data_IF_412221939514
#
_entry.id   IF_412221939514
#
_cell.length_a   1.000
_cell.length_b   1.000
_cell.length_c   1.000
_cell.angle_alpha   90.00
_cell.angle_beta   90.00
_cell.angle_gamma   90.00
#
_symmetry.space_group_name_H-M   'P 1'
#
loop_
_entity.id
_entity.type
_entity.pdbx_description
1 polymer ?
#
# COMPACT_ATOMS: atom_id res chain seq x y z
N UNK A 1 4.34 -22.18 5.60
CA UNK A 1 5.43 -22.40 6.60
C UNK A 1 5.54 -20.58 6.53
N UNK A 2 5.76 -19.88 7.29
CA UNK A 2 5.66 -18.36 7.63
C UNK A 2 7.65 -18.22 7.34
N UNK A 3 8.37 -17.43 6.32
CA UNK A 3 9.17 -17.20 6.39
C UNK A 3 10.24 -16.67 7.41
N UNK A 4 11.75 -17.02 7.62
CA UNK A 4 12.03 -16.42 8.82
C UNK A 4 12.30 -15.28 9.01
N UNK A 5 12.83 -14.31 7.97
CA UNK A 5 12.66 -12.96 7.07
C UNK A 5 11.09 -12.26 7.66
N UNK A 6 10.22 -12.95 7.73
CA UNK A 6 8.95 -12.71 8.19
C UNK A 6 8.16 -12.79 9.18
N UNK A 7 9.21 -13.21 10.51
CA UNK A 7 9.00 -13.75 12.07
C UNK A 7 8.77 -12.13 12.61
N UNK A 8 7.83 -12.24 13.39
CA UNK A 8 7.44 -10.95 14.27
C UNK A 8 9.15 -10.31 15.01
N UNK A 9 9.85 -11.44 15.41
CA UNK A 9 10.84 -10.86 15.70
C UNK A 9 11.76 -9.99 14.95
N UNK A 10 11.87 -10.54 13.54
CA UNK A 10 12.74 -10.17 12.25
C UNK A 10 11.97 -8.30 12.07
N UNK A 11 10.50 -8.58 11.82
CA UNK A 11 10.02 -7.45 11.80
C UNK A 11 10.28 -6.31 12.90
N UNK A 12 10.47 -6.53 14.64
CA UNK A 12 10.65 -5.65 15.03
C UNK A 12 11.78 -5.14 14.53
N UNK A 13 13.09 -5.64 14.22
CA UNK A 13 14.45 -4.82 14.38
C UNK A 13 13.89 -4.09 12.50
N UNK A 14 13.30 -4.46 11.75
CA UNK A 14 13.31 -3.90 10.80
C UNK A 14 12.39 -2.46 11.02
N UNK A 15 11.27 -2.50 11.82
CA UNK A 15 10.63 -1.57 12.45
C UNK A 15 11.24 -0.73 12.80
N UNK A 16 11.70 -0.76 14.05
CA UNK A 16 13.00 -0.36 14.68
C UNK A 16 14.17 0.58 13.33
N UNK A 17 14.58 0.16 12.50
CA UNK A 17 15.56 0.26 11.61
C UNK A 17 14.78 1.56 10.66
N UNK A 18 13.69 1.53 10.05
CA UNK A 18 12.89 2.61 9.59
C UNK A 18 12.81 3.51 10.10
N UNK A 19 12.02 3.35 11.49
CA UNK A 19 10.93 4.17 12.57
C UNK A 19 11.10 5.74 12.02
N UNK A 20 12.77 5.97 12.13
CA UNK A 20 13.22 7.35 11.97
C UNK A 20 12.77 7.91 10.67
N UNK A 21 12.39 8.00 9.47
CA UNK A 21 12.20 8.15 8.45
C UNK A 21 10.69 7.59 7.86
N UNK A 22 10.06 6.90 8.84
CA UNK A 22 8.43 7.37 8.46
C UNK A 22 7.88 7.62 9.53
N UNK A 23 6.17 7.84 9.39
CA UNK A 23 5.82 8.37 10.11
C UNK A 23 4.89 7.40 11.44
N UNK A 24 4.50 7.37 12.25
CA UNK A 24 3.70 6.52 12.87
C UNK A 24 2.34 6.91 12.57
N UNK A 25 0.85 6.31 11.72
CA UNK A 25 0.03 7.13 11.22
C UNK A 25 -0.67 6.43 12.13
N UNK A 26 -2.27 7.17 12.11
CA UNK A 26 -3.52 6.97 13.11
C UNK A 26 -4.22 5.46 12.90
N UNK A 27 -4.27 5.06 14.01
CA UNK A 27 -5.47 4.12 13.89
C UNK A 27 -7.02 4.59 14.52
N UNK A 28 -7.45 4.91 14.09
CA UNK A 28 -8.42 5.72 14.92
C UNK A 28 -9.92 4.76 15.10
N UNK A 29 -10.67 4.80 15.89
CA UNK A 29 -12.13 4.12 15.40
C UNK A 29 -13.24 5.43 15.03
N UNK A 30 -14.07 4.44 13.34
CA UNK A 30 -14.76 5.76 13.66
C UNK A 30 -15.80 6.15 14.53
N UNK A 31 -16.51 7.63 13.54
CA UNK A 31 -18.14 7.70 14.54
C UNK A 31 -18.92 7.01 14.38
N UNK A 32 -19.70 7.06 14.62
CA UNK A 32 -21.30 6.08 15.08
C UNK A 32 -21.79 6.44 13.72
N UNK A 33 -21.95 7.53 12.30
CA UNK A 33 -22.37 7.43 11.14
C UNK A 33 -21.97 6.59 10.30
N UNK A 34 -20.41 6.37 10.77
CA UNK A 34 -19.79 5.15 9.76
C UNK A 34 -20.00 4.16 10.08
N UNK A 35 -20.27 3.65 11.23
CA UNK A 35 -20.66 1.77 11.88
C UNK A 35 -22.31 2.26 11.44
N UNK A 36 -23.12 2.83 11.38
CA UNK A 36 -24.58 2.41 11.32
C UNK A 36 -24.82 2.74 9.69
N UNK A 37 -23.33 3.07 8.87
CA UNK A 37 -23.73 3.16 7.59
C UNK A 37 -23.44 1.54 7.03
N UNK A 38 -22.69 0.89 7.63
CA UNK A 38 -22.03 -0.54 7.51
C UNK A 38 -22.30 -1.61 8.38
N UNK A 39 -22.99 -0.93 9.56
CA UNK A 39 -23.71 -1.95 10.19
C UNK A 39 -22.24 -2.69 11.30
N UNK A 40 -21.51 -2.05 11.20
CA UNK A 40 -20.26 -2.79 12.06
C UNK A 40 -19.22 -1.82 12.28
N UNK A 41 -18.45 -1.96 13.24
CA UNK A 41 -17.57 -0.96 14.35
C UNK A 41 -16.51 -0.53 13.22
N UNK A 42 -16.30 0.35 13.06
CA UNK A 42 -15.32 0.32 11.86
C UNK A 42 -13.88 1.32 13.01
N UNK A 43 -13.10 0.74 12.22
CA UNK A 43 -11.45 1.32 12.72
C UNK A 43 -10.76 1.34 11.66
N UNK A 44 -10.38 2.58 11.20
CA UNK A 44 -9.39 3.03 9.84
C UNK A 44 -8.06 3.19 10.81
N UNK A 45 -6.96 2.93 9.43
CA UNK A 45 -6.04 2.84 9.77
C UNK A 45 -5.66 3.96 8.33
N UNK A 46 -4.37 5.04 8.78
CA UNK A 46 -4.47 5.85 8.11
C UNK A 46 -3.35 6.04 7.51
N UNK A 47 -2.86 4.91 6.62
CA UNK A 47 -1.35 5.01 6.13
C UNK A 47 -1.21 6.20 4.75
N UNK A 48 -2.50 6.37 3.97
CA UNK A 48 -2.75 7.68 3.34
C UNK A 48 -1.59 9.04 3.82
N UNK A 49 -1.66 9.05 4.86
CA UNK A 49 -0.72 10.35 6.16
C UNK A 49 0.79 9.98 5.71
N UNK A 50 0.54 8.86 5.32
CA UNK A 50 2.45 8.35 5.72
C UNK A 50 3.45 9.32 4.64
N UNK A 51 4.79 9.13 4.78
CA UNK A 51 5.64 9.78 4.19
C UNK A 51 5.17 9.79 2.26
N UNK A 52 5.19 10.24 1.68
CA UNK A 52 5.34 10.58 0.60
C UNK A 52 3.31 9.50 0.03
N UNK A 53 3.12 9.90 1.16
CA UNK A 53 1.25 9.76 0.88
C UNK A 53 1.13 8.53 0.64
N UNK A 54 1.72 7.51 1.22
CA UNK A 54 1.04 6.12 1.05
C UNK A 54 2.47 5.42 1.71
N UNK A 55 1.38 4.16 1.85
CA UNK A 55 2.40 2.71 2.58
C UNK A 55 3.78 2.46 1.99
N UNK A 56 3.76 2.46 0.83
CA UNK A 56 5.23 2.51 -0.09
C UNK A 56 6.28 2.95 0.47
N UNK A 57 6.51 3.91 1.06
CA UNK A 57 7.65 4.54 2.19
C UNK A 57 8.52 3.51 2.58
N UNK A 58 7.50 2.71 3.42
CA UNK A 58 7.68 1.58 4.22
C UNK A 58 8.86 0.60 3.23
N UNK A 59 8.63 -0.11 2.20
CA UNK A 59 9.40 -0.89 1.45
C UNK A 59 10.39 0.20 0.87
N UNK A 60 10.02 1.25 0.26
CA UNK A 60 11.26 1.67 -0.28
C UNK A 60 12.42 1.88 0.66
N UNK A 61 12.08 3.00 1.84
CA UNK A 61 13.02 2.85 3.16
C UNK A 61 13.79 1.74 3.15
N UNK A 62 13.05 0.35 3.58
CA UNK A 62 13.99 -0.81 4.14
C UNK A 62 14.76 -1.52 2.64
N UNK A 63 14.26 -1.75 1.58
CA UNK A 63 15.15 -2.07 0.73
C UNK A 63 16.81 -1.23 0.55
N UNK A 64 16.59 -0.02 0.93
CA UNK A 64 17.92 1.37 0.64
C UNK A 64 18.43 0.73 2.24
N UNK A 65 17.92 0.75 3.56
CA UNK A 65 18.77 -0.05 4.83
C UNK A 65 19.30 -1.23 4.72
N UNK A 66 18.47 -1.90 4.21
CA UNK A 66 19.14 -3.22 4.06
C UNK A 66 20.14 -4.04 2.70
N UNK A 67 20.29 -2.67 1.87
CA UNK A 67 21.28 -3.09 0.87
C UNK A 67 22.56 -2.77 1.45
N UNK A 68 24.05 -3.17 1.19
CA UNK A 68 24.89 -2.84 1.26
C UNK A 68 25.36 -1.66 0.74
N UNK A 69 26.31 -0.76 0.96
CA UNK A 69 27.03 0.65 0.17
C UNK A 69 27.63 0.13 -1.24
N UNK A 70 27.85 -1.48 -1.09
CA UNK A 70 28.47 -1.22 -3.06
C UNK A 70 27.21 -1.79 -3.57
N UNK A 71 26.30 -1.95 -3.61
CA UNK A 71 24.89 -2.13 -3.93
C UNK A 71 24.19 -0.97 -3.91
N UNK A 72 24.47 0.59 -3.39
CA UNK A 72 23.85 1.68 -3.76
C UNK A 72 24.94 2.55 -4.37
N UNK A 73 26.29 1.98 -4.76
CA UNK A 73 27.22 3.10 -5.41
C UNK A 73 26.32 4.25 -6.69
N UNK A 74 25.56 3.39 -7.52
CA UNK A 74 25.35 3.55 -8.52
C UNK A 74 23.28 4.26 -8.40
N UNK A 75 22.88 4.23 -7.04
CA UNK A 75 22.21 4.52 -6.71
C UNK A 75 20.72 3.76 -6.54
N UNK A 76 19.37 4.01 -6.95
CA UNK A 76 18.41 2.99 -7.40
C UNK A 76 18.03 3.26 -8.54
N UNK A 77 17.02 2.17 -8.86
CA UNK A 77 15.78 2.46 -9.71
C UNK A 77 14.18 1.96 -9.74
N UNK A 78 13.88 2.63 -9.91
CA UNK A 78 12.52 2.12 -9.70
C UNK A 78 11.68 2.55 -10.93
N UNK A 79 9.80 1.62 -11.11
CA UNK A 79 9.17 1.60 -12.23
C UNK A 79 7.69 1.86 -11.66
N UNK A 80 6.82 2.49 -11.98
CA UNK A 80 5.88 2.90 -11.17
C UNK A 80 4.93 3.78 -11.98
N UNK A 81 3.49 3.76 -12.55
CA UNK A 81 2.30 4.59 -12.43
C UNK A 81 2.32 5.86 -11.29
N UNK A 82 2.56 5.70 -10.02
CA UNK A 82 2.52 6.63 -9.05
C UNK A 82 3.17 6.03 -7.62
N UNK A 83 2.11 5.85 -6.67
CA UNK A 83 3.07 5.73 -5.08
C UNK A 83 4.30 4.96 -5.17
N UNK A 84 4.61 4.27 -5.77
CA UNK A 84 6.23 3.37 -5.34
C UNK A 84 7.05 4.25 -6.52
N UNK A 85 6.84 5.07 -7.36
CA UNK A 85 7.31 5.86 -7.87
C UNK A 85 7.95 7.16 -6.64
N UNK A 86 6.99 7.76 -5.84
CA UNK A 86 6.72 8.86 -5.24
C UNK A 86 7.50 8.28 -4.01
N UNK A 87 7.56 7.09 -3.62
CA UNK A 87 8.41 6.82 -2.46
C UNK A 87 9.71 6.45 -2.53
N UNK A 88 10.08 6.22 -3.84
CA UNK A 88 11.55 5.43 -3.76
C UNK A 88 12.20 6.49 -4.22
N UNK A 89 11.59 7.73 -5.25
CA UNK A 89 11.84 9.23 -4.86
C UNK A 89 12.55 9.73 -3.65
N UNK A 90 11.13 9.55 -2.40
CA UNK A 90 11.47 10.11 -1.29
C UNK A 90 12.60 9.75 -0.79
N UNK A 91 12.73 7.91 -1.05
CA UNK A 91 13.51 7.24 -0.43
C UNK A 91 15.19 7.52 -0.79
N UNK A 92 15.05 7.87 -1.89
CA UNK A 92 16.30 8.22 -2.06
C UNK A 92 17.22 9.83 -2.71
N UNK A 93 15.78 10.23 -1.95
CA UNK A 93 16.13 11.86 -1.75
C UNK A 93 16.84 12.20 -0.29
N UNK A 94 16.08 11.30 1.05
CA UNK A 94 16.59 11.44 2.19
C UNK A 94 17.68 10.63 2.27
N UNK A 95 18.27 9.56 1.60
CA UNK A 95 19.46 8.96 1.99
C UNK A 95 21.01 9.27 0.92
N UNK A 96 20.45 10.45 0.17
CA UNK A 96 21.20 11.28 -0.90
C UNK A 96 21.78 10.64 -2.37
N UNK A 97 20.78 9.38 -2.41
CA UNK A 97 21.17 8.27 -3.44
C UNK A 97 20.74 8.69 -4.68
N UNK A 98 21.61 8.93 -5.58
CA UNK A 98 21.55 8.87 -6.83
C UNK A 98 19.91 8.11 -7.51
N UNK A 99 19.03 8.46 -8.37
CA UNK A 99 17.93 7.46 -8.85
C UNK A 99 17.83 7.29 -10.13
N UNK A 100 17.23 6.47 -10.74
CA UNK A 100 16.35 6.59 -12.03
C UNK A 100 14.87 5.89 -11.86
N UNK A 101 14.28 7.09 -12.13
CA UNK A 101 12.40 6.07 -11.74
C UNK A 101 11.65 6.30 -13.31
N UNK A 102 11.93 5.57 -13.51
CA UNK A 102 10.50 4.83 -14.78
C UNK A 102 9.06 5.28 -14.22
N UNK A 103 8.42 6.28 -15.18
CA UNK A 103 7.42 6.73 -14.87
C UNK A 103 6.75 6.45 -15.96
N UNK A 104 5.07 5.81 -15.82
CA UNK A 104 4.87 5.31 -16.97
C UNK A 104 3.97 6.74 -17.63
N UNK A 105 3.79 6.67 -19.06
CA UNK A 105 3.71 7.88 -19.64
C UNK A 105 2.05 8.36 -19.26
N UNK A 106 1.73 7.02 -18.58
CA UNK A 106 -0.37 7.36 -18.01
C UNK A 106 -0.20 8.33 -16.77
N UNK A 107 1.10 8.17 -15.88
CA UNK A 107 0.87 8.94 -15.32
C UNK A 107 0.59 10.42 -15.05
N UNK A 108 -0.27 10.75 -14.03
CA UNK A 108 -1.03 12.22 -13.95
C UNK A 108 0.37 13.04 -13.77
N UNK A 109 -0.06 14.19 -13.66
CA UNK A 109 0.88 15.79 -13.59
C UNK A 109 1.28 15.75 -12.32
N UNK A 110 0.46 15.58 -10.88
CA UNK A 110 0.25 15.37 -9.45
C UNK A 110 1.75 14.73 -9.28
N UNK A 111 1.90 13.15 -9.62
CA UNK A 111 2.30 12.38 -9.52
C UNK A 111 3.99 12.14 -10.04
N UNK A 112 3.73 12.91 -10.98
CA UNK A 112 5.07 13.67 -12.00
C UNK A 112 5.69 14.83 -11.31
N UNK A 113 4.93 15.47 -10.40
CA UNK A 113 5.45 16.52 -9.68
C UNK A 113 5.85 16.37 -8.38
N UNK A 114 5.35 15.26 -8.00
CA UNK A 114 5.41 14.81 -6.41
C UNK A 114 7.03 13.96 -6.22
N UNK A 115 7.09 13.56 -7.42
CA UNK A 115 8.72 12.22 -7.69
C UNK A 115 9.45 13.74 -8.09
N UNK A 116 9.22 14.99 -8.70
CA UNK A 116 10.33 15.98 -8.88
C UNK A 116 10.71 16.86 -7.68
N UNK A 117 9.67 16.58 -7.02
CA UNK A 117 9.49 17.56 -5.03
C UNK A 117 10.64 16.64 -4.82
N UNK A 118 10.88 15.51 -4.92
CA UNK A 118 11.87 14.27 -3.89
C UNK A 118 13.29 14.26 -4.94
N UNK A 119 13.67 15.19 -6.01
CA UNK A 119 15.16 15.31 -6.70
C UNK A 119 14.78 13.98 -7.57
N UNK A 120 13.76 13.58 -8.22
CA UNK A 120 14.03 12.50 -9.06
C UNK A 120 13.93 12.53 -10.26
N UNK A 121 15.10 11.41 -10.93
CA UNK A 121 15.49 11.46 -12.33
C UNK A 121 14.55 10.06 -12.86
N UNK A 122 13.89 11.36 -13.72
CA UNK A 122 12.44 10.86 -14.20
C UNK A 122 12.73 10.29 -15.64
N UNK A 123 12.52 9.36 -16.16
CA UNK A 123 12.31 8.81 -17.72
C UNK A 123 11.08 8.27 -17.88
N UNK A 124 10.34 8.61 -19.23
CA UNK A 124 9.03 7.61 -19.25
C UNK A 124 9.00 7.15 -19.85
N UNK A 125 8.17 5.87 -19.56
CA UNK A 125 8.06 4.48 -20.49
C UNK A 125 6.81 3.91 -20.78
N UNK A 126 6.65 2.98 -21.11
CA UNK A 126 5.64 2.14 -21.34
C UNK A 126 5.47 0.60 -20.51
N UNK A 127 4.23 0.20 -20.69
CA UNK A 127 4.42 -0.88 -19.52
C UNK A 127 4.91 -2.14 -20.55
N UNK A 128 4.51 -1.97 -21.75
CA UNK A 128 5.66 -3.18 -22.36
C UNK A 128 6.98 -3.15 -22.07
N UNK A 129 8.21 -1.99 -21.86
CA UNK A 129 9.43 -1.75 -21.78
C UNK A 129 9.65 -1.30 -20.50
N UNK A 130 9.03 -1.47 -19.52
CA UNK A 130 9.21 -1.09 -18.24
C UNK A 130 10.17 -1.90 -17.87
N UNK A 131 9.73 -3.28 -17.84
CA UNK A 131 11.32 -4.09 -17.25
C UNK A 131 11.88 -4.31 -17.58
N UNK A 132 12.15 -3.97 -19.12
CA UNK A 132 13.47 -4.29 -19.98
C UNK A 132 14.27 -2.88 -19.24
N UNK A 133 13.59 -1.96 -19.29
CA UNK A 133 14.58 -0.59 -18.95
C UNK A 133 14.78 -0.69 -17.68
N UNK A 134 14.13 -0.77 -16.63
CA UNK A 134 14.55 -1.49 -15.38
C UNK A 134 16.05 -2.29 -15.08
N UNK A 135 15.70 -3.47 -15.82
CA UNK A 135 16.89 -4.60 -16.37
C UNK A 135 18.49 -3.81 -16.74
N UNK A 136 17.89 -3.00 -17.42
CA UNK A 136 19.20 -2.37 -17.94
C UNK A 136 19.87 -1.12 -17.41
N UNK A 137 18.69 -0.68 -16.46
CA UNK A 137 19.39 0.12 -15.28
C UNK A 137 20.10 -0.83 -14.24
N UNK A 138 19.79 -1.96 -13.43
CA UNK A 138 20.42 -2.45 -13.23
C UNK A 138 22.11 -3.26 -13.46
N UNK A 139 21.83 -3.63 -15.09
CA UNK A 139 23.44 -3.90 -15.63
C UNK A 139 24.17 -2.33 -15.02
N UNK A 140 23.46 -1.06 -15.13
CA UNK A 140 24.62 -0.06 -14.83
C UNK A 140 24.42 0.00 -13.42
N UNK A 141 24.59 -1.12 -12.74
CA UNK A 141 24.42 -0.77 -11.54
C UNK A 141 23.84 -0.60 -10.44
N UNK A 142 22.30 0.22 -10.77
CA UNK A 142 21.54 0.82 -9.92
C UNK A 142 21.08 -0.41 -9.40
N UNK A 143 20.41 -0.18 -7.87
CA UNK A 143 19.54 -1.30 -7.31
C UNK A 143 17.96 -1.04 -7.55
N UNK A 144 17.46 -1.87 -8.48
CA UNK A 144 15.88 -2.36 -8.14
C UNK A 144 15.20 -2.35 -6.95
N UNK A 145 14.34 -1.31 -6.57
CA UNK A 145 13.62 -1.25 -5.41
C UNK A 145 11.95 -1.70 -6.22
N UNK A 146 11.42 -3.09 -5.45
CA UNK A 146 10.40 -3.47 -6.23
C UNK A 146 9.56 -3.45 -5.98
N UNK A 147 7.92 -2.75 -6.81
CA UNK A 147 6.75 -1.69 -6.22
C UNK A 147 6.31 -2.68 -4.94
N UNK A 148 6.41 -4.47 -5.50
CA UNK A 148 5.44 -5.26 -4.27
C UNK A 148 5.77 -6.42 -3.54
N UNK A 149 6.96 -6.79 -4.65
CA UNK A 149 7.73 -8.05 -4.30
C UNK A 149 9.11 -8.09 -3.55
N UNK A 150 9.86 -9.19 -3.40
CA UNK A 150 11.02 -9.62 -2.08
C UNK A 150 11.06 -8.90 -1.10
N UNK A 151 11.87 -9.78 -0.30
CA UNK A 151 11.91 -9.51 1.07
C UNK A 151 11.87 -8.48 1.80
N UNK A 152 13.15 -7.46 1.25
CA UNK A 152 12.86 -6.18 2.20
C UNK A 152 11.67 -5.36 1.57
N UNK A 153 10.69 -5.53 0.44
CA UNK A 153 9.67 -4.80 0.05
C UNK A 153 8.40 -5.42 1.23
N UNK A 154 8.98 -6.46 1.64
CA UNK A 154 7.18 -7.43 2.16
C UNK A 154 8.00 -6.91 3.85
N UNK A 155 9.06 -6.82 4.21
CA UNK A 155 9.36 -6.57 5.44
C UNK A 155 8.77 -4.74 5.43
N UNK A 156 9.04 -4.41 4.94
CA UNK A 156 8.61 -2.94 4.83
C UNK A 156 7.00 -2.68 5.37
N UNK A 157 6.26 -3.47 4.33
CA UNK A 157 4.33 -3.88 4.48
C UNK A 157 4.21 -4.32 5.77
N UNK A 158 4.94 -5.53 6.27
CA UNK A 158 5.27 -6.31 7.42
C UNK A 158 4.92 -5.17 9.01
N UNK A 159 6.03 -4.12 8.83
CA UNK A 159 6.36 -3.16 9.94
C UNK A 159 4.77 -1.96 10.19
N UNK A 160 4.24 -2.15 9.01
CA UNK A 160 2.50 -2.25 9.40
C UNK A 160 1.57 -2.57 9.86
N UNK A 161 2.07 -4.09 9.62
CA UNK A 161 1.41 -4.68 10.24
C UNK A 161 1.60 -4.61 11.87
N UNK A 162 2.81 -4.85 12.51
CA UNK A 162 3.75 -4.31 13.62
C UNK A 162 2.73 -3.13 14.54
N UNK A 163 3.01 -2.05 13.63
CA UNK A 163 2.16 -0.73 14.10
C UNK A 163 0.95 -0.69 14.27
N UNK A 164 0.14 -1.46 13.42
CA UNK A 164 -1.40 -1.68 13.93
C UNK A 164 -1.27 -2.62 14.84
N UNK A 165 -1.00 -3.67 15.23
CA UNK A 165 -1.05 -4.87 16.27
C UNK A 165 -0.72 -4.00 17.71
N UNK A 166 0.37 -3.09 17.56
CA UNK A 166 0.52 -1.94 19.22
C UNK A 166 -0.32 -1.21 19.07
N UNK A 167 -1.27 -1.01 17.95
CA UNK A 167 -2.31 0.33 17.83
C UNK A 167 -3.80 -0.43 18.68
N UNK A 168 -3.90 -1.89 18.23
CA UNK A 168 -4.89 -2.81 18.65
C UNK A 168 -4.86 -2.84 20.39
N UNK A 169 -3.57 -2.79 20.47
CA UNK A 169 -3.25 -3.49 22.04
C UNK A 169 -3.45 -2.28 22.85
N UNK A 170 -2.74 -1.29 22.28
CA UNK A 170 -2.85 0.22 22.98
C UNK A 170 -4.47 0.93 23.36
N UNK A 171 -5.53 0.45 22.15
CA UNK A 171 -6.43 0.68 22.50
C UNK A 171 -7.62 -0.70 23.14
N UNK A 172 -6.84 -1.22 23.30
CA UNK A 172 -7.78 -2.52 24.42
C UNK A 172 -8.81 -3.24 23.36
N UNK A 173 -8.74 -2.98 22.12
CA UNK A 173 -9.50 -3.32 20.78
C UNK A 173 -9.39 -4.99 20.46
N UNK A 174 -10.48 -5.31 20.36
CA UNK A 174 -10.56 -6.92 19.09
C UNK A 174 -10.84 -6.25 17.92
N UNK A 175 -10.20 -6.56 16.98
CA UNK A 175 -10.60 -6.28 15.43
C UNK A 175 -10.54 -8.19 14.94
N UNK A 176 -11.86 -7.85 14.21
CA UNK A 176 -12.53 -9.36 14.05
C UNK A 176 -12.06 -9.54 12.21
N UNK A 177 -11.95 -8.59 11.70
CA UNK A 177 -11.89 -8.70 10.20
C UNK A 177 -11.08 -7.25 9.66
N UNK A 178 -10.01 -7.37 8.74
CA UNK A 178 -9.31 -6.41 8.17
C UNK A 178 -9.45 -6.11 6.92
N UNK A 179 -9.87 -5.59 6.33
CA UNK A 179 -9.81 -5.24 4.53
C UNK A 179 -8.79 -4.31 4.22
N UNK A 180 -8.29 -4.73 2.88
CA UNK A 180 -6.83 -4.40 2.40
C UNK A 180 -6.69 -4.46 1.16
N UNK A 181 -6.88 -3.55 0.69
CA UNK A 181 -6.91 -3.68 -0.83
C UNK A 181 -5.70 -4.32 -1.31
N UNK A 182 -5.51 -4.92 -3.07
CA UNK A 182 -4.73 -6.56 -3.20
C UNK A 182 -4.14 -5.48 -4.80
N UNK A 183 -3.23 -5.56 -5.21
CA UNK A 183 -2.58 -4.86 -6.27
C UNK A 183 -1.37 -6.44 -6.36
N UNK A 184 -0.50 -6.25 -6.29
CA UNK A 184 0.25 -6.88 -6.77
C UNK A 184 0.91 -7.77 -5.26
N UNK A 185 0.05 -7.46 -4.21
CA UNK A 185 -0.03 -8.41 -3.27
C UNK A 185 0.88 -7.97 -1.86
N UNK A 186 1.75 -6.97 -1.87
CA UNK A 186 2.91 -7.00 -1.45
C UNK A 186 2.46 -6.45 0.50
N UNK A 187 1.54 -5.29 0.06
CA UNK A 187 0.48 -4.71 1.15
C UNK A 187 -0.45 -5.77 1.92
N UNK A 188 -1.09 -6.97 1.49
CA UNK A 188 -1.89 -7.67 2.18
C UNK A 188 -0.77 -8.55 2.67
N UNK A 189 0.07 -9.12 2.05
CA UNK A 189 1.53 -10.27 2.67
C UNK A 189 2.08 -9.89 3.66
N UNK A 190 2.27 -9.01 3.55
CA UNK A 190 3.33 -8.31 5.06
C UNK A 190 2.67 -7.52 6.38
N UNK A 191 1.02 -6.60 5.98
CA UNK A 191 0.41 -7.06 6.61
C UNK A 191 -0.38 -7.83 7.61
N UNK A 192 -0.58 -8.89 6.58
CA UNK A 192 -1.24 -10.43 6.80
C UNK A 192 -0.50 -10.90 7.54
N UNK A 193 1.01 -11.42 7.11
CA UNK A 193 1.86 -12.24 7.93
C UNK A 193 2.11 -11.90 9.41
N UNK A 194 2.13 -10.61 9.61
CA UNK A 194 2.11 -10.47 11.21
C UNK A 194 0.79 -10.65 12.05
N UNK A 195 -0.22 -9.35 11.16
CA UNK A 195 -1.59 -10.09 12.04
C UNK A 195 -1.68 -11.06 12.36
N UNK A 196 -1.61 -12.11 11.61
CA UNK A 196 -1.98 -13.62 11.81
C UNK A 196 -0.82 -14.18 12.61
N UNK A 197 0.15 -13.58 12.87
CA UNK A 197 1.49 -14.26 14.17
C UNK A 197 0.71 -14.18 15.36
N UNK A 198 -0.45 -12.51 15.48
CA UNK A 198 -0.21 -12.26 16.68
C UNK A 198 -1.84 -12.68 17.09
N UNK A 199 -2.62 -12.22 16.20
CA UNK A 199 -3.99 -12.79 16.32
C UNK A 199 -4.68 -13.49 14.76
N UNK A 200 -4.53 -15.38 15.66
CA UNK A 200 -4.45 -16.10 14.50
C UNK A 200 -5.83 -16.14 13.80
N UNK A 201 -6.91 -16.31 14.64
CA UNK A 201 -8.09 -15.34 13.92
C UNK A 201 -8.82 -14.91 13.52
N UNK A 202 -7.59 -13.90 13.23
CA UNK A 202 -8.10 -12.47 12.34
C UNK A 202 -8.40 -13.05 11.21
N UNK A 203 -9.38 -11.93 10.73
CA UNK A 203 -9.72 -12.33 9.16
C UNK A 203 -9.05 -11.36 8.23
N UNK A 204 -8.38 -11.56 7.71
CA UNK A 204 -7.74 -10.87 6.32
C UNK A 204 -8.31 -11.27 4.96
N UNK A 205 -8.83 -10.07 4.48
CA UNK A 205 -10.07 -9.98 3.37
C UNK A 205 -9.13 -8.75 2.58
N UNK A 206 -8.53 -9.69 1.27
CA UNK A 206 -8.00 -8.77 0.00
C UNK A 206 -9.33 -8.24 -0.35
N UNK A 207 -9.33 -6.63 -1.19
CA UNK A 207 -10.36 -6.17 -2.19
C UNK A 207 -9.17 -6.14 -3.11
N UNK A 208 -9.87 -6.61 -4.78
CA UNK A 208 -9.18 -6.31 -6.26
C UNK A 208 -10.76 -5.53 -6.61
N UNK A 209 -10.39 -5.55 -8.32
CA UNK A 209 -11.21 -4.83 -8.85
C UNK A 209 -11.90 -6.38 -10.09
N UNK A 210 -12.69 -5.62 -10.31
CA UNK A 210 -13.67 -6.90 -11.36
C UNK A 210 -12.74 -6.62 -12.21
N UNK A 211 -12.29 -5.57 -12.74
CA UNK A 211 -11.62 -5.63 -14.00
C UNK A 211 -10.09 -5.43 -13.53
N UNK A 212 -9.05 -6.08 -14.89
CA UNK A 212 -7.55 -5.78 -14.71
C UNK A 212 -7.32 -4.26 -15.20
N UNK A 213 -8.23 -3.05 -15.86
CA UNK A 213 -8.18 -2.18 -16.31
C UNK A 213 -9.08 -1.30 -15.67
N UNK A 214 -9.27 -0.81 -14.53
CA UNK A 214 -10.37 0.37 -13.96
C UNK A 214 -9.91 1.84 -13.74
N UNK A 215 -10.22 2.49 -12.79
CA UNK A 215 -10.21 3.47 -12.66
C UNK A 215 -8.78 3.49 -11.68
N UNK A 216 -8.40 2.58 -11.06
CA UNK A 216 -7.41 2.15 -10.50
C UNK A 216 -5.78 1.74 -10.59
N UNK A 217 -5.17 2.25 -11.26
CA UNK A 217 -3.89 1.93 -11.77
C UNK A 217 -2.93 1.59 -10.38
N UNK A 218 -2.96 1.00 -9.63
CA UNK A 218 -2.20 0.63 -8.31
C UNK A 218 -2.81 -0.50 -8.00
N UNK A 219 -4.14 -1.02 -8.36
CA UNK A 219 -4.44 -2.40 -7.92
C UNK A 219 -4.16 -3.29 -9.40
N UNK A 220 -4.22 -2.93 -10.34
CA UNK A 220 -4.19 -3.64 -11.65
C UNK A 220 -3.01 -4.02 -12.07
N UNK A 221 -2.45 -4.53 -10.94
CA UNK A 221 -0.46 -5.41 -11.42
C UNK A 221 -0.98 -6.55 -12.14
N UNK A 222 -0.28 -6.73 -13.67
CA UNK A 222 -0.70 -7.51 -14.48
C UNK A 222 0.08 -8.91 -14.12
N UNK A 223 0.84 -8.89 -13.07
CA UNK A 223 1.27 -10.56 -12.98
C UNK A 223 1.43 -10.51 -11.30
N UNK A 224 1.41 -11.53 -10.65
CA UNK A 224 1.73 -11.96 -9.33
C UNK A 224 2.90 -12.32 -10.03
N UNK A 225 4.02 -11.80 -8.17
CA UNK A 225 5.02 -11.93 -8.22
C UNK A 225 5.41 -13.42 -7.37
N UNK A 226 6.30 -14.35 -7.43
CA UNK A 226 6.20 -15.80 -6.69
C UNK A 226 6.05 -15.19 -5.85
N UNK A 227 7.22 -14.55 -4.48
CA UNK A 227 7.46 -14.81 -3.08
C UNK A 227 6.53 -13.84 -2.58
N UNK A 228 5.58 -12.95 -2.94
CA UNK A 228 4.53 -11.90 -2.38
C UNK A 228 3.41 -12.73 -2.54
N UNK A 229 3.29 -13.48 -3.52
CA UNK A 229 1.96 -14.58 -4.43
C UNK A 229 1.77 -15.49 -3.35
N UNK A 230 3.20 -15.91 -2.93
CA UNK A 230 3.31 -16.97 -1.90
C UNK A 230 3.28 -17.10 -0.29
N UNK A 231 2.96 -15.47 0.48
CA UNK A 231 2.28 -15.36 1.42
C UNK A 231 0.96 -14.72 1.45
N UNK A 232 0.78 -13.94 0.54
CA UNK A 232 -0.64 -13.62 0.26
C UNK A 232 -1.74 -14.55 0.21
N UNK A 233 -1.12 -16.04 -0.06
CA UNK A 233 -2.02 -17.17 -0.26
C UNK A 233 -2.30 -17.95 1.30
N UNK A 234 -1.08 -17.64 2.13
CA UNK A 234 -1.25 -18.26 3.42
C UNK A 234 -1.53 -17.42 4.81
N UNK A 235 -1.86 -16.08 4.28
CA UNK A 235 -2.50 -15.16 5.06
C UNK A 235 -4.25 -14.45 4.62
N UNK A 236 -4.31 -14.43 3.11
CA UNK A 236 -5.51 -14.17 3.03
C UNK A 236 -6.85 -15.46 3.09
N UNK A 237 -7.80 -15.17 3.76
CA UNK A 237 -9.21 -15.65 3.96
C UNK A 237 -10.15 -15.71 3.11
N UNK A 238 -10.20 -14.19 2.37
CA UNK A 238 -11.23 -14.30 1.57
C UNK A 238 -11.00 -12.93 0.57
N UNK A 239 -11.10 -13.27 -0.33
CA UNK A 239 -11.21 -12.34 -1.61
C UNK A 239 -12.54 -11.83 -2.28
N UNK A 240 -12.54 -10.38 -2.03
CA UNK A 240 -13.78 -9.45 -2.44
C UNK A 240 -13.83 -8.60 -3.61
N UNK A 241 -14.43 -8.67 -4.46
CA UNK A 241 -14.21 -8.38 -6.10
C UNK A 241 -15.14 -6.28 -5.68
N UNK A 242 -14.95 -5.56 -6.56
CA UNK A 242 -15.33 -4.25 -6.58
C UNK A 242 -15.01 -3.78 -7.77
N UNK A 243 -16.38 -2.78 -8.17
CA UNK A 243 -16.73 -2.31 -9.69
C UNK A 243 -15.78 -0.83 -9.59
N UNK A 244 -15.49 0.04 -10.77
CA UNK A 244 -15.28 1.04 -10.63
C UNK A 244 -16.26 2.26 -10.01
N UNK A 245 -17.52 1.87 -10.18
CA UNK A 245 -18.48 2.43 -9.80
C UNK A 245 -18.54 2.72 -7.93
N UNK A 246 -18.61 1.14 -7.86
CA UNK A 246 -18.07 0.72 -6.24
C UNK A 246 -17.47 2.09 -5.41
N UNK A 247 -15.92 2.03 -6.33
CA UNK A 247 -15.17 2.77 -5.64
C UNK A 247 -15.00 4.63 -5.61
N UNK A 248 -15.68 4.86 -6.79
CA UNK A 248 -16.01 6.19 -7.26
C UNK A 248 -17.33 6.45 -6.13
N UNK A 249 -17.95 5.95 -5.88
CA UNK A 249 -19.04 5.85 -4.87
C UNK A 249 -18.32 5.93 -3.55
N UNK A 250 -17.11 5.22 -3.26
CA UNK A 250 -16.68 4.92 -1.77
C UNK A 250 -15.58 6.22 -1.34
N UNK A 251 -15.54 6.97 -2.73
CA UNK A 251 -14.35 8.07 -2.84
C UNK A 251 -15.36 9.32 -2.14
N UNK A 252 -17.10 9.09 -2.98
CA UNK A 252 -17.25 10.18 -2.30
C UNK A 252 -18.21 10.14 -0.64
N UNK A 253 -18.31 8.63 -0.45
CA UNK A 253 -18.39 9.00 0.90
C UNK A 253 -17.27 9.00 1.79
N UNK A 254 -15.77 8.68 1.63
CA UNK A 254 -15.00 9.10 2.24
C UNK A 254 -14.93 10.42 1.83
N UNK A 255 -15.10 11.41 1.40
CA UNK A 255 -14.75 12.69 1.07
C UNK A 255 -16.06 13.32 2.21
N UNK A 256 -17.29 12.98 2.07
CA UNK A 256 -18.35 13.35 2.68
C UNK A 256 -17.85 13.06 4.24
N UNK A 257 -17.44 11.72 4.54
CA UNK A 257 -17.21 11.77 6.03
C UNK A 257 -16.30 11.71 7.02
N UNK A 258 -14.76 11.39 5.88
CA UNK A 258 -13.61 11.82 6.58
C UNK A 258 -12.63 13.17 6.48
N UNK A 259 -13.89 13.53 5.23
CA UNK A 259 -13.16 15.06 4.72
C UNK A 259 -11.59 14.63 4.21
N UNK A 260 -11.34 13.78 3.23
CA UNK A 260 -10.03 13.16 2.68
C UNK A 260 -10.67 13.50 1.12
N UNK A 261 -9.88 13.63 0.62
CA UNK A 261 -9.42 13.03 -0.96
C UNK A 261 -8.67 12.13 -0.96
N UNK A 262 -9.01 10.81 -1.12
CA UNK A 262 -8.29 9.26 -1.14
C UNK A 262 -9.23 9.04 -2.60
N UNK A 263 -7.60 8.31 -2.89
CA UNK A 263 -7.33 7.79 -4.39
C UNK A 263 -8.19 6.23 -4.18
N UNK A 264 -8.48 5.42 -5.20
CA UNK A 264 -9.66 4.66 -5.46
C UNK A 264 -8.79 3.58 -4.27
N UNK A 265 -7.86 3.03 -5.11
CA UNK A 265 -7.48 2.08 -4.03
C UNK A 265 -7.15 1.81 -2.65
N UNK A 266 -7.45 3.16 -1.65
CA UNK A 266 -7.95 3.65 -0.56
C UNK A 266 -8.83 3.27 0.01
N UNK A 267 -10.08 3.66 -1.08
CA UNK A 267 -11.27 3.47 -0.34
C UNK A 267 -11.91 2.07 -0.87
N UNK A 268 -11.15 1.23 -1.25
CA UNK A 268 -11.71 -0.22 -1.75
C UNK A 268 -12.35 -0.91 -0.38
N UNK A 269 -12.24 -0.77 1.05
CA UNK A 269 -12.32 -1.40 1.55
C UNK A 269 -14.19 -0.87 1.90
N UNK A 270 -14.24 0.56 2.13
CA UNK A 270 -15.83 0.93 2.25
C UNK A 270 -16.33 0.41 0.70
N UNK A 271 -15.78 0.16 -0.17
CA UNK A 271 -16.64 -0.10 -1.44
C UNK A 271 -17.11 -1.72 -1.00
N UNK A 272 -15.82 -2.18 -0.95
CA UNK A 272 -16.53 -3.67 -0.73
C UNK A 272 -17.84 -3.97 0.58
N UNK A 273 -17.73 -2.81 1.93
CA UNK A 273 -18.47 -3.01 2.96
C UNK A 273 -19.69 -2.77 2.36
N UNK A 274 -20.04 -1.81 1.29
CA UNK A 274 -21.33 -1.01 0.79
C UNK A 274 -21.69 -2.27 -0.53
N UNK A 275 -21.05 -3.02 -0.67
CA UNK A 275 -21.16 -4.02 -2.22
C UNK A 275 -21.47 -5.47 -1.35
N UNK A 276 -20.90 -5.74 -0.50
CA UNK A 276 -21.37 -6.70 -0.06
C UNK A 276 -21.56 -7.15 1.10
N UNK A 277 -22.44 -6.09 2.01
CA UNK A 277 -23.77 -6.45 2.95
C UNK A 277 -23.31 -7.63 3.69
N UNK A 278 -22.33 -7.72 3.75
CA UNK A 278 -22.54 -9.29 4.76
C UNK A 278 -22.81 -9.42 6.04
N UNK A 279 -23.63 -10.42 6.09
CA UNK A 279 -24.32 -10.65 7.56
C UNK A 279 -22.85 -10.46 8.52
N UNK A 280 -21.63 -11.65 7.73
CA UNK A 280 -20.53 -11.49 8.17
C UNK A 280 -19.58 -10.06 8.98
N UNK A 281 -20.29 -9.32 8.89
CA UNK A 281 -19.15 -8.18 8.95
C UNK A 281 -20.62 -7.00 10.35
N UNK A 282 -21.45 -7.69 10.32
CA UNK A 282 -22.73 -7.06 11.21
C UNK A 282 -22.33 -7.76 12.96
N UNK A 283 -22.29 -6.03 13.21
CA UNK A 283 -21.49 -6.15 14.37
C UNK A 283 -20.32 -5.91 14.81
N UNK A 284 -19.48 -6.74 13.78
CA UNK A 284 -17.72 -7.26 14.02
C UNK A 284 -17.42 -5.56 13.83
N UNK A 285 -16.05 -6.22 14.51
CA UNK A 285 -14.86 -4.86 14.44
C UNK A 285 -13.77 -4.89 13.72
N UNK A 286 -14.32 -4.11 12.60
CA UNK A 286 -13.79 -4.36 10.75
C UNK A 286 -12.76 -3.34 10.81
N UNK A 287 -11.37 -3.22 10.58
CA UNK A 287 -10.29 -2.28 10.47
C UNK A 287 -10.30 -2.10 8.91
N UNK A 288 -9.95 -1.31 8.29
CA UNK A 288 -10.23 -0.33 7.10
C UNK A 288 -8.48 -0.10 6.74
N UNK A 289 -7.52 -0.10 5.92
CA UNK A 289 -6.55 0.13 5.48
C UNK A 289 -6.57 0.85 4.30
N UNK A 290 -6.48 2.41 4.70
CA UNK A 290 -6.50 3.50 3.90
C UNK A 290 -5.08 3.43 3.11
N UNK A 291 -4.77 2.93 2.35
CA UNK A 291 -3.64 2.61 2.00
C UNK A 291 -2.47 4.02 1.27
N UNK A 292 -3.15 4.93 0.77
CA UNK A 292 -2.79 5.79 -0.16
C UNK A 292 -3.74 6.90 -0.74
N UNK A 293 -3.00 8.24 -0.82
CA UNK A 293 -3.66 9.66 -1.21
C UNK A 293 -3.12 10.48 -2.24
N UNK A 294 -2.23 9.94 -2.95
CA UNK A 294 -1.55 10.39 -3.89
C UNK A 294 -2.37 10.59 -5.68
N UNK A 295 -3.73 11.55 -4.85
CA UNK A 295 -4.30 11.86 -6.33
C UNK A 295 -4.72 13.52 -6.20
N UNK A 296 -4.64 13.97 -7.85
CA UNK A 296 -5.10 15.77 -7.51
C UNK A 296 -6.41 15.59 -7.73
N UNK A 297 -6.99 17.12 -7.10
CA UNK A 297 -8.39 17.26 -6.99
C UNK A 297 -9.01 17.42 -8.75
N UNK A 298 -8.46 17.29 -9.65
CA UNK A 298 -9.08 17.10 -11.04
C UNK A 298 -8.76 15.37 -11.36
N UNK A 299 -8.01 15.09 -11.35
CA UNK A 299 -8.36 13.54 -11.49
C UNK A 299 -9.58 12.67 -10.49
N UNK A 300 -9.55 13.17 -9.02
CA UNK A 300 -10.50 13.03 -8.44
C UNK A 300 -11.69 13.44 -8.77
N UNK A 301 -12.04 14.52 -9.03
CA UNK A 301 -13.32 14.81 -9.53
C UNK A 301 -13.95 14.14 -10.58
N UNK A 302 -13.06 13.76 -11.81
CA UNK A 302 -13.62 13.31 -13.40
C UNK A 302 -13.70 11.74 -12.69
N UNK A 303 -13.06 11.20 -11.43
CA UNK A 303 -14.07 10.15 -11.42
C UNK A 303 -15.19 9.93 -10.81
N UNK A 304 -15.16 11.02 -10.19
CA UNK A 304 -16.51 10.99 -9.48
C UNK A 304 -17.49 11.88 -10.08
N UNK A 305 -17.22 12.24 -10.61
CA UNK A 305 -18.40 12.90 -12.15
C UNK A 305 -18.73 12.15 -13.01
N UNK A 306 -18.18 10.97 -13.50
CA UNK A 306 -19.07 9.63 -14.37
C UNK A 306 -19.36 8.48 -13.23
#
# INVERSE_FOLDING_TARGET
MIPEELLIKTIEKVYHQIKPYIKTTPLIKANNYIDDAFNSNIYLKYECFQKSGSFKARGAINNILSSNEKDLENGITAVSAGNHAIAASYAANIFNLKNKIFLYKSANKYRVQACKNYNANISFTVAEKAFEEVKDAEKQGYKFVHPFDGVHTLQGSASLGLEIVNQINDMDAKIDNVLISVGGGGLISGVGVILKQYFPNINIIGIEPDEAKGITDSLCAPIHMPYSFSIAKQVIDEMLNITDNDMSEAMIFAHNHLKLFLEPACVAGFAALKKHKHENFKGQNTLILLCGSNIDFQSWNSIVSN
#
